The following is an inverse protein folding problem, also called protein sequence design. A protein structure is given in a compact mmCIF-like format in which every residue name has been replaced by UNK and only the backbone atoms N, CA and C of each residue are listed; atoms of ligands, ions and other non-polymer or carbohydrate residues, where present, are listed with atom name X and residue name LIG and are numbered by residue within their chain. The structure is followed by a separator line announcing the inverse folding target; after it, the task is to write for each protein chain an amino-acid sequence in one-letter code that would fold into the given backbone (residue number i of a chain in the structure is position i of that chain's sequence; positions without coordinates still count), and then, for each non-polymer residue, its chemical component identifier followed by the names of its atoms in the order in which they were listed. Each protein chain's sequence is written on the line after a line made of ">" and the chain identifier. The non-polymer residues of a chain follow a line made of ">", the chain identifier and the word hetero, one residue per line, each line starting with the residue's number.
data_IF_768634546032
#
_entry.id   IF_768634546032
#
_cell.length_a   1.000
_cell.length_b   1.000
_cell.length_c   1.000
_cell.angle_alpha   90.00
_cell.angle_beta   90.00
_cell.angle_gamma   90.00
#
_symmetry.space_group_name_H-M   'P 1'
#
loop_
_entity.id
_entity.type
_entity.pdbx_description
1 polymer ?
#
# COMPACT_ATOMS: atom_id res chain seq x y z
N UNK A 1 -8.27 21.00 -3.96
CA UNK A 1 -7.02 21.33 -3.25
C UNK A 1 -5.75 20.03 -3.62
N UNK A 2 -5.17 20.50 -4.27
CA UNK A 2 -3.67 19.77 -4.64
C UNK A 2 -3.40 19.50 -3.42
N UNK A 3 -3.10 17.70 -2.96
CA UNK A 3 -2.37 17.59 -1.86
C UNK A 3 -1.06 17.81 -2.11
N UNK A 4 -0.47 18.10 -1.69
CA UNK A 4 1.26 18.32 -1.77
C UNK A 4 1.97 17.09 -1.24
N UNK A 5 2.84 16.44 -2.56
CA UNK A 5 3.82 15.94 -1.77
C UNK A 5 4.52 15.55 -0.56
N UNK A 6 4.09 15.45 0.23
CA UNK A 6 4.75 15.40 1.79
C UNK A 6 6.42 14.88 1.60
N UNK A 7 7.06 15.61 2.01
CA UNK A 7 8.64 14.96 2.04
C UNK A 7 8.66 14.31 2.95
N UNK A 8 9.73 13.56 2.92
CA UNK A 8 10.19 12.42 4.34
C UNK A 8 9.84 13.38 5.72
N UNK A 9 10.42 13.99 6.47
CA UNK A 9 10.22 15.24 7.60
C UNK A 9 8.69 15.45 7.63
N UNK A 10 8.17 15.81 6.48
CA UNK A 10 6.72 15.81 6.91
C UNK A 10 6.04 14.64 7.32
N UNK A 11 6.38 13.25 6.88
CA UNK A 11 5.80 12.29 6.97
C UNK A 11 6.45 11.87 8.34
N UNK A 12 7.59 12.05 8.68
CA UNK A 12 7.79 11.49 10.28
C UNK A 12 7.26 12.70 11.16
N UNK A 13 7.01 13.87 10.71
CA UNK A 13 6.17 15.26 11.39
C UNK A 13 5.31 14.74 11.89
N UNK A 14 4.27 13.98 11.29
CA UNK A 14 2.44 13.20 11.69
C UNK A 14 3.06 11.94 12.46
N UNK A 15 3.73 11.73 12.59
CA UNK A 15 4.15 9.61 12.60
C UNK A 15 3.42 10.19 14.23
N UNK A 16 3.44 10.50 15.34
CA UNK A 16 3.28 10.81 16.49
C UNK A 16 1.64 11.17 16.36
N UNK A 17 0.65 11.52 15.99
CA UNK A 17 -0.47 11.59 15.60
C UNK A 17 -0.91 10.20 14.58
N UNK A 18 -0.49 9.64 14.22
CA UNK A 18 -0.84 8.66 13.35
C UNK A 18 -1.01 7.39 14.55
N UNK A 19 0.78 7.42 15.29
CA UNK A 19 0.90 6.20 16.25
C UNK A 19 -0.43 6.13 17.26
N UNK A 20 -0.92 7.86 17.68
CA UNK A 20 -1.61 7.86 19.21
C UNK A 20 -3.14 6.99 18.42
N UNK A 21 -3.66 7.85 16.73
CA UNK A 21 -4.79 7.36 16.48
C UNK A 21 -4.87 5.22 16.17
N UNK A 22 -3.91 4.73 16.04
CA UNK A 22 -3.80 3.79 16.17
C UNK A 22 -3.84 3.27 17.09
N UNK A 23 -3.34 3.75 18.51
CA UNK A 23 -3.04 3.00 20.16
C UNK A 23 -4.92 3.61 20.30
N UNK A 24 -5.11 4.39 19.91
CA UNK A 24 -6.52 4.75 20.66
C UNK A 24 -7.86 3.98 19.51
N UNK A 25 -7.34 3.04 18.59
CA UNK A 25 -7.97 2.33 17.75
C UNK A 25 -9.15 3.11 16.69
N UNK A 26 -8.93 4.51 16.67
CA UNK A 26 -9.45 5.12 15.48
C UNK A 26 -8.35 4.65 13.99
N UNK A 27 -7.30 3.97 14.01
CA UNK A 27 -7.22 3.35 12.70
C UNK A 27 -6.73 2.45 12.67
N UNK A 28 -7.33 0.92 12.09
CA UNK A 28 -6.92 -0.03 12.34
C UNK A 28 -6.24 -0.98 11.06
N UNK A 29 -6.29 -0.38 10.28
CA UNK A 29 -5.61 -0.75 8.89
C UNK A 29 -4.86 0.46 7.75
N UNK A 30 -4.29 -0.14 7.46
CA UNK A 30 -2.89 1.21 6.58
C UNK A 30 -2.93 -0.24 5.39
N UNK A 31 -3.23 0.67 4.02
CA UNK A 31 -3.01 -0.19 2.68
C UNK A 31 -1.91 1.13 2.33
N UNK A 32 -1.22 0.37 1.72
CA UNK A 32 0.29 0.79 0.65
C UNK A 32 -0.80 0.47 -0.64
N UNK A 33 -1.25 1.47 -1.58
CA UNK A 33 -1.76 1.49 -2.96
C UNK A 33 -0.52 2.05 -3.81
N UNK A 34 0.39 1.52 -4.41
CA UNK A 34 1.19 1.40 -5.00
C UNK A 34 0.70 1.53 -6.51
N UNK A 35 -0.44 0.68 -6.65
CA UNK A 35 -0.88 0.15 -7.89
C UNK A 35 -1.62 1.16 -9.29
N UNK A 36 -1.92 1.13 -10.23
CA UNK A 36 -2.47 2.02 -11.09
C UNK A 36 -3.23 0.70 -12.21
N UNK A 37 -4.12 1.31 -12.62
CA UNK A 37 -5.62 0.45 -13.46
C UNK A 37 -4.48 0.88 -14.87
N UNK A 38 -3.84 1.57 -15.15
CA UNK A 38 -3.38 1.46 -16.28
C UNK A 38 -4.33 2.06 -17.75
N UNK A 39 -4.15 2.20 -18.61
CA UNK A 39 -5.07 2.81 -19.68
C UNK A 39 -5.74 1.69 -20.70
N UNK A 40 -5.88 0.75 -19.79
CA UNK A 40 -7.23 0.13 -20.84
C UNK A 40 -8.25 -0.49 -20.27
N UNK A 41 -8.95 0.02 -21.00
CA UNK A 41 -10.85 0.30 -20.57
C UNK A 41 -11.42 -1.11 -19.83
N UNK A 42 -11.81 -1.19 -18.32
CA UNK A 42 -12.62 -2.04 -18.28
C UNK A 42 -11.73 -2.37 -16.57
N UNK A 43 -10.73 -1.80 -16.90
CA UNK A 43 -9.62 -1.89 -15.54
C UNK A 43 -9.48 -0.96 -14.25
N UNK A 44 -10.22 -0.95 -13.78
CA UNK A 44 -10.68 -0.22 -12.25
C UNK A 44 -10.27 -0.86 -11.08
N UNK A 45 -9.39 -1.71 -11.03
CA UNK A 45 -9.42 -2.51 -9.59
C UNK A 45 -9.06 -1.81 -8.34
N UNK A 46 -7.85 -0.92 -8.51
CA UNK A 46 -7.07 -0.29 -7.83
C UNK A 46 -7.98 1.33 -7.26
N UNK A 47 -8.56 1.82 -8.20
CA UNK A 47 -9.66 2.89 -7.87
C UNK A 47 -10.45 2.24 -7.39
N UNK A 48 -11.66 1.29 -7.32
CA UNK A 48 -12.61 0.53 -6.66
C UNK A 48 -12.00 0.21 -5.34
N UNK A 49 -10.97 -0.26 -5.15
CA UNK A 49 -10.26 -0.99 -3.95
C UNK A 49 -9.96 -0.04 -3.06
N UNK A 50 -9.86 1.47 -3.18
CA UNK A 50 -9.23 2.51 -2.74
C UNK A 50 -10.70 3.45 -2.06
N UNK A 51 -11.68 2.82 -3.12
CA UNK A 51 -13.13 3.76 -2.38
C UNK A 51 -13.69 2.58 -1.32
N UNK A 52 -13.28 1.54 -1.59
CA UNK A 52 -13.71 0.18 -0.96
C UNK A 52 -13.52 0.39 0.69
N UNK A 53 -12.07 0.98 0.87
CA UNK A 53 -11.81 1.09 2.34
C UNK A 53 -12.53 1.49 3.31
N UNK A 54 -12.65 0.71 4.49
CA UNK A 54 -13.64 1.25 5.81
C UNK A 54 -13.01 2.51 5.99
N UNK A 55 -13.99 2.64 7.03
CA UNK A 55 -13.31 4.78 7.35
C UNK A 55 -12.73 4.52 8.66
N UNK A 56 -11.92 3.51 9.23
CA UNK A 56 -11.47 3.31 10.19
C UNK A 56 -9.58 2.97 9.57
N UNK A 57 -9.90 3.12 8.37
CA UNK A 57 -8.00 3.04 7.69
C UNK A 57 -7.41 3.94 6.83
N UNK A 58 -6.53 4.09 6.54
CA UNK A 58 -5.29 4.92 5.95
C UNK A 58 -5.28 3.91 4.70
N UNK A 59 -5.36 4.62 3.33
CA UNK A 59 -4.43 4.70 2.28
C UNK A 59 -3.28 5.53 2.29
N UNK A 60 -2.39 4.32 2.08
CA UNK A 60 -0.83 5.58 1.73
C UNK A 60 -0.89 5.14 -0.36
N UNK A 61 -0.88 6.02 -0.85
CA UNK A 61 -0.70 6.01 -2.01
C UNK A 61 0.88 6.60 -2.58
N UNK A 62 1.08 5.56 -3.54
CA UNK A 62 2.74 5.43 -4.10
C UNK A 62 2.52 5.66 -5.58
N UNK A 63 3.47 6.20 -6.22
CA UNK A 63 3.37 5.89 -8.05
C UNK A 63 2.31 6.80 -8.56
N UNK A 64 2.34 6.03 -9.76
CA UNK A 64 1.09 6.56 -10.77
C UNK A 64 -0.17 6.29 -10.61
N UNK A 65 -0.70 5.97 -9.34
CA UNK A 65 -1.96 5.23 -8.98
C UNK A 65 -2.28 6.76 -8.13
N UNK A 66 -1.52 7.48 -7.38
CA UNK A 66 -1.79 8.38 -6.46
C UNK A 66 -2.90 9.43 -7.60
N UNK A 67 -2.25 9.38 -8.62
CA UNK A 67 -3.14 11.05 -9.79
C UNK A 67 -4.70 10.27 -9.57
N UNK A 68 -4.86 8.76 -9.79
CA UNK A 68 -6.22 8.67 -10.08
C UNK A 68 -7.27 8.75 -8.21
N UNK A 69 -6.37 8.64 -7.04
CA UNK A 69 -6.98 8.32 -5.83
C UNK A 69 -7.04 10.02 -5.16
N UNK A 70 -5.80 10.76 -5.49
CA UNK A 70 -5.64 12.09 -4.50
C UNK A 70 -6.87 13.06 -4.78
N UNK A 71 -7.39 12.95 -5.77
CA UNK A 71 -8.79 13.82 -5.95
C UNK A 71 -9.86 13.07 -5.27
N UNK A 72 -9.85 12.08 -4.69
CA UNK A 72 -11.21 11.40 -4.36
C UNK A 72 -11.19 11.75 -2.34
N UNK A 73 -12.02 12.48 -1.97
CA UNK A 73 -12.44 12.94 -0.47
C UNK A 73 -13.31 11.50 0.01
N UNK A 74 -12.16 10.20 0.40
CA UNK A 74 -12.76 9.41 1.37
C UNK A 74 -12.89 9.77 2.77
N UNK A 75 -12.86 11.12 3.57
CA UNK A 75 -12.89 11.58 4.90
C UNK A 75 -11.44 11.75 5.64
N UNK A 76 -11.62 11.95 6.64
CA UNK A 76 -10.39 11.96 7.88
C UNK A 76 -10.71 11.36 8.93
N UNK A 77 -9.71 10.85 9.41
CA UNK A 77 -9.43 9.99 11.17
C UNK A 77 -8.66 11.21 11.81
N UNK A 78 -9.47 11.74 12.87
CA UNK A 78 -8.69 12.62 14.14
C UNK A 78 -8.04 14.03 13.14
N UNK A 79 -8.79 14.45 11.79
CA UNK A 79 -7.64 15.55 11.48
C UNK A 79 -6.63 15.13 10.45
N UNK A 80 -6.69 13.86 10.34
CA UNK A 80 -5.97 13.10 9.50
C UNK A 80 -6.37 12.44 7.91
N UNK A 81 -5.98 13.09 6.90
CA UNK A 81 -6.79 12.60 5.89
C UNK A 81 -6.25 11.42 5.52
N UNK A 82 -7.86 10.39 5.07
CA UNK A 82 -7.48 9.10 4.76
C UNK A 82 -6.55 8.58 4.01
N UNK A 83 -6.39 9.48 2.45
CA UNK A 83 -5.43 9.32 1.73
C UNK A 83 -3.97 10.41 2.35
N UNK A 84 -2.85 9.44 2.27
CA UNK A 84 -1.93 10.40 2.34
C UNK A 84 -0.26 9.56 0.94
N UNK A 85 -0.64 11.35 0.71
CA UNK A 85 0.70 10.80 -0.70
C UNK A 85 2.23 10.65 -0.17
N UNK A 86 2.49 9.64 -0.42
CA UNK A 86 3.45 8.95 -0.33
C UNK A 86 4.79 9.33 -1.46
N UNK A 87 4.69 10.20 -2.40
CA UNK A 87 5.48 10.66 -3.54
C UNK A 87 5.67 9.59 -4.56
N UNK A 88 6.36 9.56 -5.24
CA UNK A 88 6.71 8.84 -6.69
C UNK A 88 7.60 7.05 -6.77
N UNK A 89 7.54 6.69 -7.60
CA UNK A 89 7.90 5.60 -7.56
C UNK A 89 9.92 5.21 -6.90
N UNK A 90 9.93 6.43 -7.40
CA UNK A 90 11.32 7.12 -6.12
C UNK A 90 11.64 7.29 -4.71
N UNK A 91 10.01 7.04 -4.29
CA UNK A 91 10.31 7.44 -3.18
C UNK A 91 9.61 6.23 -2.15
N UNK A 92 9.15 5.30 -3.02
CA UNK A 92 9.38 3.70 -2.29
C UNK A 92 10.02 3.67 -0.88
N UNK A 93 11.38 4.31 -0.93
CA UNK A 93 12.59 4.26 0.02
C UNK A 93 11.59 4.53 1.17
N UNK A 94 11.06 6.18 0.94
CA UNK A 94 10.78 7.05 1.64
C UNK A 94 9.55 6.00 2.52
N UNK A 95 8.69 5.14 1.75
CA UNK A 95 7.33 4.60 2.50
C UNK A 95 8.13 3.70 3.16
N UNK A 96 8.88 2.64 3.10
CA UNK A 96 9.90 1.30 3.56
C UNK A 96 10.48 2.04 5.06
N UNK A 97 11.34 3.36 5.11
CA UNK A 97 11.26 4.33 6.10
C UNK A 97 10.78 4.51 7.29
N UNK A 98 9.09 4.84 6.64
CA UNK A 98 8.12 5.09 7.41
C UNK A 98 7.57 3.86 7.97
N UNK A 99 7.57 2.91 7.36
CA UNK A 99 6.48 1.64 8.25
C UNK A 99 7.64 0.87 8.84
N UNK A 100 9.15 1.23 8.86
CA UNK A 100 10.22 0.79 9.51
C UNK A 100 9.65 1.44 11.19
N UNK A 101 9.65 2.70 10.56
CA UNK A 101 9.73 3.71 12.14
C UNK A 101 8.63 3.68 12.51
N UNK A 102 6.87 3.04 11.74
CA UNK A 102 6.33 2.89 12.43
C UNK A 102 6.27 1.43 13.41
N UNK A 103 6.48 0.07 12.81
CA UNK A 103 7.15 -0.87 13.59
C UNK A 103 8.45 -0.97 14.59
N UNK A 104 9.03 0.12 14.62
CA UNK A 104 10.09 0.37 15.62
C UNK A 104 9.33 0.89 17.38
N UNK A 105 7.96 1.86 16.61
CA UNK A 105 7.65 2.87 17.46
C UNK A 105 6.05 1.96 18.23
N UNK A 106 5.81 0.77 17.65
CA UNK A 106 4.81 -0.50 17.79
C UNK A 106 5.55 -1.43 18.19
N UNK A 107 6.64 -1.27 18.50
CA UNK A 107 7.77 -2.63 19.15
C UNK A 107 7.83 -3.79 18.22
N UNK A 108 7.22 -4.18 17.46
CA UNK A 108 6.90 -5.06 16.68
C UNK A 108 8.00 -5.14 15.26
N UNK A 109 7.67 -5.79 14.37
CA UNK A 109 8.34 -6.49 13.19
C UNK A 109 7.21 -5.85 12.42
N UNK A 110 7.78 -5.03 10.69
CA UNK A 110 6.87 -4.65 9.64
C UNK A 110 5.96 -5.18 9.33
N UNK A 111 6.10 -6.91 9.54
CA UNK A 111 4.80 -7.71 8.85
C UNK A 111 3.81 -7.85 10.19
N UNK A 112 4.07 -7.76 11.15
CA UNK A 112 3.22 -7.59 12.42
C UNK A 112 2.15 -6.19 12.52
N UNK A 113 2.86 -5.53 12.06
CA UNK A 113 2.12 -4.05 11.30
C UNK A 113 0.16 -4.41 10.41
N UNK A 114 -0.52 -3.92 10.71
CA UNK A 114 -1.56 -3.81 10.21
C UNK A 114 -1.73 -3.08 8.85
N UNK A 115 -0.69 -3.80 8.15
CA UNK A 115 -0.18 -2.88 6.52
C UNK A 115 -0.49 -3.65 5.67
N UNK A 116 -1.32 -3.48 4.99
CA UNK A 116 -1.56 -4.23 3.45
C UNK A 116 -0.55 -3.53 2.41
N UNK A 117 0.27 -4.16 1.55
CA UNK A 117 0.74 -3.81 0.62
C UNK A 117 0.06 -4.23 -0.86
N UNK A 118 -0.40 -2.93 -2.48
CA UNK A 118 -1.03 -3.38 -2.88
C UNK A 118 -0.74 -2.94 -4.46
N UNK A 119 0.10 -3.75 -5.03
CA UNK A 119 1.09 -3.05 -5.88
C UNK A 119 0.70 -3.55 -7.56
N UNK A 120 0.92 -2.55 -8.42
CA UNK A 120 1.46 -2.77 -9.71
C UNK A 120 2.95 -3.18 -10.09
N UNK A 121 3.04 -3.63 -11.08
CA UNK A 121 4.45 -4.20 -11.78
C UNK A 121 4.63 -3.71 -13.28
N UNK A 122 3.85 -2.42 -13.91
CA UNK A 122 3.74 -1.99 -15.19
C UNK A 122 5.17 -1.98 -15.71
N UNK A 123 5.84 -1.75 -14.95
CA UNK A 123 7.11 -1.11 -15.47
C UNK A 123 8.45 -1.81 -14.40
N UNK A 124 9.86 -1.41 -15.07
CA UNK A 124 11.18 -2.62 -14.24
C UNK A 124 11.30 -1.77 -12.83
N UNK A 125 11.16 -0.84 -13.04
CA UNK A 125 11.33 0.26 -11.06
C UNK A 125 10.31 -0.74 -10.32
N UNK A 126 8.59 -1.12 -10.92
CA UNK A 126 7.99 -1.73 -9.93
C UNK A 126 8.27 -3.14 -9.53
N UNK A 127 8.74 -3.69 -10.49
CA UNK A 127 10.01 -5.20 -10.25
C UNK A 127 10.88 -4.56 -9.68
N UNK A 128 12.19 -3.82 -9.27
CA UNK A 128 12.74 -3.71 -8.76
C UNK A 128 12.39 -3.57 -7.19
N UNK A 129 11.74 -2.71 -7.04
CA UNK A 129 10.61 -2.62 -6.00
C UNK A 129 10.39 -3.37 -5.42
N UNK A 130 9.61 -4.39 -6.09
CA UNK A 130 9.16 -6.03 -5.43
C UNK A 130 10.24 -6.89 -4.67
N UNK A 131 11.16 -6.83 -5.53
CA UNK A 131 11.87 -7.86 -5.39
C UNK A 131 13.09 -6.93 -3.95
N UNK A 132 13.34 -5.48 -4.07
CA UNK A 132 13.80 -5.24 -2.83
C UNK A 132 13.04 -5.43 -1.40
N UNK A 133 11.51 -5.21 -1.89
CA UNK A 133 10.54 -5.87 -0.86
C UNK A 133 10.67 -7.47 -0.36
N UNK A 134 10.27 -8.08 -0.75
CA UNK A 134 10.94 -9.72 -0.62
C UNK A 134 12.25 -9.75 0.01
N UNK A 135 13.42 -8.82 -0.70
CA UNK A 135 14.87 -9.05 -0.29
C UNK A 135 14.56 -8.72 1.85
N UNK A 136 13.89 -7.64 1.60
CA UNK A 136 13.75 -7.13 2.98
C UNK A 136 13.21 -8.07 4.09
N UNK A 137 12.34 -8.81 3.12
CA UNK A 137 11.79 -10.52 4.37
C UNK A 137 9.87 -9.41 4.26
N UNK A 138 9.72 -8.62 3.54
CA UNK A 138 8.25 -8.20 3.49
C UNK A 138 7.28 -9.07 3.06
N UNK A 139 6.13 -9.48 3.78
CA UNK A 139 5.07 -10.76 2.96
C UNK A 139 3.51 -9.81 2.95
N UNK A 140 2.92 -10.89 2.35
CA UNK A 140 1.32 -10.32 2.42
C UNK A 140 1.58 -9.10 1.47
N UNK A 141 1.81 -9.39 0.43
CA UNK A 141 1.62 -8.36 -1.03
C UNK A 141 0.57 -8.78 -1.87
N UNK A 142 -0.28 -7.72 -2.37
CA UNK A 142 -1.30 -8.14 -3.33
C UNK A 142 -1.00 -7.19 -4.84
N UNK A 143 -0.63 -8.26 -5.82
CA UNK A 143 -0.27 -7.59 -7.17
C UNK A 143 -0.98 -8.12 -8.26
N UNK A 144 -1.36 -6.95 -9.25
CA UNK A 144 -1.69 -7.39 -10.70
C UNK A 144 -1.82 -6.11 -11.37
N UNK A 145 -2.31 -5.85 -12.21
CA UNK A 145 -3.93 -7.06 -12.62
C UNK A 145 -3.33 -8.07 -13.55
N UNK A 146 -2.24 -8.44 -14.00
CA UNK A 146 -1.25 -9.50 -14.46
C UNK A 146 0.15 -9.62 -13.93
N UNK A 147 0.53 -10.95 -13.49
CA UNK A 147 1.60 -11.23 -12.91
C UNK A 147 2.75 -11.02 -14.15
N UNK A 148 4.24 -10.89 -13.77
CA UNK A 148 5.28 -10.77 -14.59
C UNK A 148 5.52 -12.19 -15.70
N UNK A 149 5.20 -11.93 -16.83
CA UNK A 149 5.27 -13.21 -17.61
C UNK A 149 6.94 -13.75 -17.17
N UNK A 150 7.53 -13.81 -16.84
CA UNK A 150 9.17 -14.24 -16.15
C UNK A 150 8.79 -14.76 -15.15
N UNK A 151 7.79 -15.04 -14.26
CA UNK A 151 7.45 -15.70 -13.50
C UNK A 151 7.10 -16.95 -13.56
N UNK A 152 7.79 -18.35 -14.06
CA UNK A 152 7.24 -19.66 -13.78
C UNK A 152 6.41 -19.91 -12.93
N UNK A 153 5.44 -20.98 -13.14
CA UNK A 153 4.72 -21.71 -12.19
C UNK A 153 5.35 -21.73 -11.01
N UNK A 154 6.90 -22.55 -11.04
CA UNK A 154 7.84 -22.67 -9.47
C UNK A 154 7.96 -21.82 -9.00
N UNK A 155 8.29 -20.88 -9.63
CA UNK A 155 8.68 -19.43 -9.20
C UNK A 155 7.50 -18.80 -8.49
N UNK A 156 6.57 -18.62 -9.30
CA UNK A 156 4.94 -17.93 -8.51
C UNK A 156 4.74 -18.80 -7.21
N UNK A 157 4.83 -20.23 -7.44
CA UNK A 157 4.42 -20.85 -6.02
C UNK A 157 5.14 -20.94 -4.43
N UNK A 158 6.59 -20.41 -4.58
CA UNK A 158 7.61 -20.22 -3.96
C UNK A 158 7.53 -19.06 -3.26
N UNK A 159 7.34 -18.00 -4.40
CA UNK A 159 6.54 -16.52 -3.97
C UNK A 159 5.75 -16.66 -3.10
N UNK A 160 4.34 -17.27 -3.36
CA UNK A 160 3.08 -17.62 -2.66
C UNK A 160 3.49 -18.07 -1.34
N UNK A 161 3.64 -18.96 -0.91
CA UNK A 161 4.52 -20.31 -0.33
C UNK A 161 5.00 -19.36 0.91
N UNK A 162 6.32 -18.85 0.50
CA UNK A 162 7.52 -18.22 1.13
C UNK A 162 6.97 -16.55 1.45
N UNK A 163 6.80 -15.61 0.99
CA UNK A 163 6.95 -14.40 0.81
C UNK A 163 4.78 -14.25 1.01
N UNK A 164 3.76 -14.45 0.99
CA UNK A 164 2.38 -14.28 0.83
C UNK A 164 2.28 -13.44 -0.24
N UNK A 165 2.54 -13.57 -1.27
CA UNK A 165 2.23 -13.41 -2.88
C UNK A 165 1.01 -13.45 -3.11
N UNK A 166 0.34 -12.47 -3.03
CA UNK A 166 -1.22 -12.58 -3.36
C UNK A 166 -1.51 -12.53 -5.17
N UNK A 167 -1.83 -13.06 -5.85
CA UNK A 167 -2.42 -12.41 -7.04
C UNK A 167 -3.77 -11.50 -6.80
N UNK A 168 -3.79 -10.01 -7.32
CA UNK A 168 -5.61 -10.25 -6.95
C UNK A 168 -6.61 -10.48 -7.56
N UNK A 169 -7.81 -10.18 -7.11
CA UNK A 169 -8.78 -11.12 -7.67
C UNK A 169 -9.75 -10.09 -7.78
N UNK A 170 -10.98 -9.77 -7.48
CA UNK A 170 -11.50 -8.20 -7.30
C UNK A 170 -11.46 -7.89 -5.93
N UNK A 171 -12.06 -6.48 -5.63
CA UNK A 171 -11.87 -5.18 -4.93
C UNK A 171 -12.29 -6.11 -3.78
N UNK A 172 -13.59 -6.48 -3.69
CA UNK A 172 -14.32 -6.87 -2.66
C UNK A 172 -14.01 -8.15 -1.55
N UNK A 173 -13.83 -8.87 -2.80
CA UNK A 173 -13.25 -10.43 -2.16
C UNK A 173 -11.37 -10.56 -1.96
N UNK A 174 -10.86 -9.52 -2.21
CA UNK A 174 -9.49 -9.30 -1.30
C UNK A 174 -9.51 -8.07 -0.67
N UNK A 175 -10.50 -7.52 -0.23
CA UNK A 175 -11.39 -6.91 1.05
C UNK A 175 -11.04 -7.45 2.23
N UNK A 176 -12.06 -8.12 1.72
CA UNK A 176 -12.85 -9.47 2.60
C UNK A 176 -11.65 -10.26 2.87
N UNK A 177 -10.79 -10.85 2.48
CA UNK A 177 -9.37 -11.42 2.47
C UNK A 177 -8.70 -10.99 3.78
N UNK A 178 -8.38 -9.87 3.22
CA UNK A 178 -7.78 -8.52 4.06
C UNK A 178 -8.11 -8.84 5.49
N UNK A 179 -9.17 -8.23 5.48
CA UNK A 179 -9.86 -7.77 6.80
C UNK A 179 -10.87 -8.51 7.54
N UNK A 180 -10.92 -9.83 6.94
CA UNK A 180 -11.89 -10.92 7.91
C UNK A 180 -13.14 -10.54 7.16
#
# INVERSE_FOLDING_TARGET
>A
RRQRQMCIRDRLGIADKVIDAVKAGAIKHFFLVGGCDGAKVGRNYYTEFVKQTPNDTVVLTLACGKFRFNDMNIGEIGGIPRILDMGQCNDAYSAIQVAVALAGAFECDVNDLPLTLVLSWYEQKAVCILLTLLALGIRNIYIGPSLPKFFSSNVLNILVEKFQLHPITTPEADMKAILG
#
